data_IF_618867565454
#
_entry.id   IF_618867565454
#
_cell.length_a   1.000
_cell.length_b   1.000
_cell.length_c   1.000
_cell.angle_alpha   90.00
_cell.angle_beta   90.00
_cell.angle_gamma   90.00
#
_symmetry.space_group_name_H-M   'P 1'
#
loop_
_entity.id
_entity.type
_entity.pdbx_description
1 polymer ?
#
# COMPACT_ATOMS: atom_id res chain seq x y z
N UNK A 1 40.08 -46.67 21.80
CA UNK A 1 38.49 -47.17 21.99
C UNK A 1 37.46 -46.30 22.42
N UNK A 2 37.15 -45.61 23.69
CA UNK A 2 36.11 -44.66 23.72
C UNK A 2 36.04 -43.03 23.15
N UNK A 3 37.19 -43.28 22.69
CA UNK A 3 36.95 -41.44 21.73
C UNK A 3 36.00 -41.45 20.44
N UNK A 4 35.92 -42.75 19.71
CA UNK A 4 34.73 -42.66 18.52
C UNK A 4 33.39 -42.90 19.28
N UNK A 5 33.20 -43.27 20.39
CA UNK A 5 31.83 -43.00 20.81
C UNK A 5 31.51 -42.06 20.90
N UNK A 6 32.51 -40.96 22.24
CA UNK A 6 31.83 -39.57 21.99
C UNK A 6 31.52 -38.73 21.03
N UNK A 7 32.67 -39.08 19.84
CA UNK A 7 32.18 -37.69 18.20
C UNK A 7 30.90 -38.36 17.89
N UNK A 8 30.33 -39.43 18.07
CA UNK A 8 29.24 -40.19 17.26
C UNK A 8 27.90 -39.65 18.31
N UNK A 9 28.11 -39.54 19.36
CA UNK A 9 27.06 -38.82 20.29
C UNK A 9 26.54 -37.25 20.06
N UNK A 10 27.90 -36.13 20.03
CA UNK A 10 27.72 -35.06 19.70
C UNK A 10 27.32 -34.68 18.36
N UNK A 11 27.40 -35.63 17.10
CA UNK A 11 27.34 -35.54 15.74
C UNK A 11 25.78 -35.78 15.77
N UNK A 12 25.47 -36.95 15.88
CA UNK A 12 23.67 -36.50 16.57
C UNK A 12 22.98 -35.72 17.29
N UNK A 13 23.58 -35.73 18.18
CA UNK A 13 23.04 -34.45 19.09
C UNK A 13 23.10 -33.16 18.04
N UNK A 14 23.90 -33.22 17.34
CA UNK A 14 24.02 -31.63 16.67
C UNK A 14 23.50 -31.71 15.55
N UNK A 15 22.75 -32.39 15.11
CA UNK A 15 21.60 -33.40 13.62
C UNK A 15 19.98 -33.43 14.38
N UNK A 16 19.84 -33.75 16.02
CA UNK A 16 18.98 -33.35 16.32
C UNK A 16 18.30 -32.42 16.63
N UNK A 17 19.64 -31.09 17.14
CA UNK A 17 19.37 -29.61 17.77
C UNK A 17 19.15 -29.24 16.24
N UNK A 18 19.79 -29.44 15.37
CA UNK A 18 20.04 -28.84 13.56
C UNK A 18 17.99 -29.09 13.71
N UNK A 19 17.82 -30.23 13.32
CA UNK A 19 16.40 -31.03 13.16
C UNK A 19 15.38 -30.29 14.28
N UNK A 20 15.33 -29.86 15.22
CA UNK A 20 14.19 -28.85 16.39
C UNK A 20 14.76 -27.58 16.01
N UNK A 21 15.64 -26.95 15.58
CA UNK A 21 15.51 -25.48 15.13
C UNK A 21 15.07 -25.34 13.59
N UNK A 22 14.88 -26.58 12.66
CA UNK A 22 14.51 -26.01 11.11
C UNK A 22 12.62 -26.82 11.94
N UNK A 23 12.18 -27.15 12.59
CA UNK A 23 10.83 -27.54 12.83
C UNK A 23 10.23 -26.32 13.12
N UNK A 24 10.71 -25.55 13.90
CA UNK A 24 10.29 -24.31 14.46
C UNK A 24 9.41 -23.56 13.09
N UNK A 25 10.12 -23.72 12.14
CA UNK A 25 9.17 -23.22 10.83
C UNK A 25 7.63 -23.83 10.05
N UNK A 26 7.29 -25.08 10.96
CA UNK A 26 6.41 -26.05 10.50
C UNK A 26 5.13 -26.09 11.14
N UNK A 27 5.47 -25.68 12.23
CA UNK A 27 4.17 -24.88 13.13
C UNK A 27 3.80 -23.52 12.73
N UNK A 28 2.73 -23.15 12.06
CA UNK A 28 2.65 -22.09 11.85
C UNK A 28 2.90 -20.83 12.76
N UNK A 29 3.82 -20.03 12.62
CA UNK A 29 4.17 -18.95 13.42
C UNK A 29 2.80 -18.14 13.15
N UNK A 30 2.59 -17.59 14.73
CA UNK A 30 1.35 -16.85 14.60
C UNK A 30 2.02 -15.35 14.06
N UNK A 31 1.15 -15.22 13.51
CA UNK A 31 1.74 -13.44 12.76
C UNK A 31 1.60 -12.33 14.00
N UNK A 32 2.69 -11.62 13.95
CA UNK A 32 3.31 -10.71 15.24
C UNK A 32 2.56 -9.66 15.05
N UNK A 33 2.06 -8.68 14.03
CA UNK A 33 1.46 -7.72 13.81
C UNK A 33 3.08 -6.91 13.49
N UNK A 34 3.34 -5.42 12.43
CA UNK A 34 4.36 -5.02 12.49
C UNK A 34 4.15 -3.56 12.73
N UNK A 35 5.03 -3.41 13.89
CA UNK A 35 4.73 -2.15 14.39
C UNK A 35 6.04 -1.55 13.75
N UNK A 36 5.46 0.52 13.83
CA UNK A 36 6.54 0.97 12.94
C UNK A 36 5.02 2.30 12.32
N UNK A 37 5.92 2.70 10.98
CA UNK A 37 5.70 3.76 10.49
C UNK A 37 4.14 2.61 9.58
N UNK A 38 2.81 3.92 9.10
CA UNK A 38 1.70 3.43 8.47
C UNK A 38 1.57 2.30 7.26
N UNK A 39 3.17 2.51 6.53
CA UNK A 39 3.20 1.88 5.15
C UNK A 39 3.42 0.39 5.85
N UNK A 40 4.52 0.62 6.80
CA UNK A 40 4.97 -0.93 7.67
C UNK A 40 4.04 -1.79 7.61
N UNK A 41 2.96 -1.23 8.53
CA UNK A 41 1.62 -1.76 9.23
C UNK A 41 1.00 -2.11 7.82
N UNK A 42 0.30 -1.41 6.95
CA UNK A 42 -0.78 -1.64 5.57
C UNK A 42 0.61 -3.12 5.23
N UNK A 43 2.17 -3.12 4.72
CA UNK A 43 2.53 -3.99 3.92
C UNK A 43 2.50 -5.22 4.79
N UNK A 44 2.84 -5.40 6.10
CA UNK A 44 3.38 -6.37 6.96
C UNK A 44 2.25 -7.25 7.10
N UNK A 45 0.35 -6.44 7.34
CA UNK A 45 -0.74 -7.13 7.15
C UNK A 45 -0.79 -7.62 5.56
N UNK A 46 -0.49 -7.26 4.71
CA UNK A 46 -0.72 -7.66 3.88
C UNK A 46 0.65 -8.70 3.07
N UNK A 47 1.58 -9.15 3.29
CA UNK A 47 2.44 -9.59 3.20
C UNK A 47 1.90 -11.23 3.99
N UNK A 48 1.23 -10.93 5.46
CA UNK A 48 1.25 -12.07 6.17
C UNK A 48 -0.14 -12.65 5.83
N UNK A 49 -1.02 -11.80 5.46
CA UNK A 49 -2.30 -12.83 4.64
C UNK A 49 -1.95 -13.48 3.64
N UNK A 50 -0.82 -13.00 2.40
CA UNK A 50 -0.74 -13.72 1.66
C UNK A 50 0.38 -14.89 2.02
N UNK A 51 0.95 -14.99 2.85
CA UNK A 51 1.69 -15.99 3.33
C UNK A 51 1.06 -16.94 3.33
N UNK A 52 -0.17 -16.77 4.73
CA UNK A 52 -1.25 -17.59 5.08
C UNK A 52 -2.04 -18.42 3.75
N UNK A 53 -2.08 -17.53 2.63
CA UNK A 53 -3.30 -17.77 1.73
C UNK A 53 -2.75 -18.50 0.91
N UNK A 54 -1.11 -18.78 0.92
CA UNK A 54 -0.51 -19.80 0.20
C UNK A 54 -0.28 -21.14 0.87
N UNK A 55 -0.24 -21.28 2.04
CA UNK A 55 -0.62 -22.64 2.96
C UNK A 55 -2.10 -22.90 3.01
N UNK A 56 -2.75 -22.02 2.75
CA UNK A 56 -4.42 -22.53 2.48
C UNK A 56 -5.18 -21.58 2.44
N UNK A 57 -6.20 -22.30 2.11
CA UNK A 57 -7.60 -20.82 2.29
C UNK A 57 -8.08 -20.16 3.56
N UNK A 58 -7.96 -20.60 4.36
CA UNK A 58 -8.66 -20.81 5.49
C UNK A 58 -7.43 -19.96 6.57
N UNK A 59 -6.51 -20.40 6.22
CA UNK A 59 -5.46 -19.84 7.07
C UNK A 59 -5.27 -18.10 7.81
N UNK A 60 -5.36 -18.06 6.88
CA UNK A 60 -5.37 -15.99 7.44
C UNK A 60 -6.27 -16.13 8.50
N UNK A 61 -7.43 -16.95 9.01
CA UNK A 61 -8.39 -16.65 9.76
C UNK A 61 -7.77 -17.57 11.19
N UNK A 62 -7.18 -18.57 11.09
CA UNK A 62 -6.84 -19.80 12.06
C UNK A 62 -5.40 -19.46 12.53
N UNK A 63 -4.59 -18.04 11.96
CA UNK A 63 -3.61 -18.16 12.20
C UNK A 63 -3.74 -16.50 12.98
N UNK A 64 -4.62 -15.83 13.40
CA UNK A 64 -4.83 -15.21 14.02
C UNK A 64 -4.71 -13.80 13.52
N UNK A 65 -4.61 -13.22 12.12
CA UNK A 65 -4.46 -12.29 11.10
C UNK A 65 -5.70 -10.89 12.42
N UNK A 66 -6.47 -11.64 11.81
CA UNK A 66 -7.40 -10.65 12.25
C UNK A 66 -7.32 -10.12 13.84
N UNK A 67 -6.83 -10.50 14.60
CA UNK A 67 -7.11 -10.69 16.41
C UNK A 67 -6.23 -9.19 16.66
N UNK A 68 -5.12 -9.25 15.55
CA UNK A 68 -4.35 -7.46 16.16
C UNK A 68 -4.84 -6.05 16.14
N UNK A 69 -4.51 -5.97 17.38
CA UNK A 69 -4.54 -4.19 17.37
C UNK A 69 -4.51 -3.54 16.36
N UNK A 70 -3.98 -3.71 15.49
CA UNK A 70 -3.60 -3.31 14.28
C UNK A 70 -4.57 -3.33 13.07
N UNK A 71 -5.75 -4.12 13.54
CA UNK A 71 -6.65 -4.57 12.78
C UNK A 71 -8.07 -3.87 13.12
N UNK A 72 -8.55 -2.55 12.58
CA UNK A 72 -9.96 -2.40 13.14
C UNK A 72 -11.45 -2.96 13.45
N UNK A 73 -11.83 -2.80 14.18
CA UNK A 73 -13.35 -3.65 14.63
C UNK A 73 -13.83 -3.86 13.78
N UNK A 74 -14.50 -3.21 12.69
CA UNK A 74 -15.48 -2.88 11.55
C UNK A 74 -14.87 -3.87 10.75
N UNK A 75 -13.24 -3.85 9.88
CA UNK A 75 -12.98 -4.23 9.60
C UNK A 75 -12.58 -6.03 9.35
N UNK A 76 -12.49 -5.84 10.76
CA UNK A 76 -11.64 -7.14 11.63
C UNK A 76 -13.60 -8.42 11.19
N UNK A 77 -14.98 -7.90 11.77
CA UNK A 77 -15.69 -8.38 11.53
C UNK A 77 -16.28 -7.91 10.04
N UNK A 78 -15.93 -7.44 8.82
CA UNK A 78 -15.70 -8.03 7.70
C UNK A 78 -15.46 -8.43 7.11
N UNK A 79 -14.12 -8.99 7.34
CA UNK A 79 -12.90 -9.94 6.81
C UNK A 79 -13.64 -11.10 7.30
N UNK A 80 -13.92 -11.49 8.69
CA UNK A 80 -14.16 -12.45 9.69
C UNK A 80 -15.42 -13.37 8.58
N UNK A 81 -16.32 -12.94 8.01
CA UNK A 81 -17.86 -13.13 7.22
C UNK A 81 -17.18 -13.92 6.12
N UNK A 82 -15.85 -13.90 6.05
CA UNK A 82 -15.37 -15.07 4.33
C UNK A 82 -14.53 -16.18 5.38
N UNK A 83 -14.39 -16.68 7.43
CA UNK A 83 -14.34 -17.88 7.61
C UNK A 83 -14.92 -18.80 7.01
N UNK A 84 -13.69 -19.87 6.63
CA UNK A 84 -14.57 -21.21 6.04
C UNK A 84 -15.59 -20.91 4.94
N UNK A 85 -15.08 -19.65 4.38
CA UNK A 85 -16.05 -19.77 2.92
C UNK A 85 -15.15 -19.15 1.85
N UNK A 86 -13.91 -18.57 2.63
CA UNK A 86 -12.99 -18.31 1.08
C UNK A 86 -12.52 -19.23 0.35
N UNK A 87 -12.39 -19.43 -0.71
CA UNK A 87 -11.66 -20.54 -1.62
C UNK A 87 -10.55 -19.73 -2.79
N UNK A 88 -9.82 -20.97 -3.51
CA UNK A 88 -9.00 -20.52 -4.44
C UNK A 88 -9.34 -19.88 -5.56
N UNK A 89 -10.78 -19.94 -5.89
CA UNK A 89 -11.58 -19.41 -6.89
C UNK A 89 -12.11 -18.53 -6.95
N UNK A 90 -11.83 -17.86 -5.93
CA UNK A 90 -13.21 -16.80 -5.69
C UNK A 90 -11.83 -15.23 -5.73
N UNK A 91 -12.37 -13.98 -5.74
CA UNK A 91 -11.79 -13.01 -5.83
C UNK A 91 -11.47 -12.76 -4.16
N UNK A 92 -9.99 -12.56 -4.08
CA UNK A 92 -9.58 -12.49 -2.07
C UNK A 92 -10.05 -11.43 -1.51
N UNK A 93 -10.35 -11.04 -0.66
CA UNK A 93 -11.40 -9.50 -0.10
C UNK A 93 -9.93 -8.70 0.61
N UNK A 94 -8.65 -8.98 0.12
CA UNK A 94 -7.86 -8.44 0.97
C UNK A 94 -7.01 -8.00 -0.28
N UNK A 95 -6.48 -9.35 -1.34
CA UNK A 95 -5.95 -9.23 -2.16
C UNK A 95 -6.23 -8.81 -3.61
N UNK A 96 -7.61 -8.60 -3.48
CA UNK A 96 -8.44 -7.77 -4.64
C UNK A 96 -8.37 -8.78 -6.46
N UNK A 97 -7.94 -9.74 -5.85
CA UNK A 97 -7.53 -10.82 -7.04
C UNK A 97 -7.83 -12.18 -6.56
N UNK A 98 -7.89 -13.20 -7.91
CA UNK A 98 -8.23 -14.43 -7.85
C UNK A 98 -7.16 -15.28 -7.75
N UNK A 99 -6.05 -15.01 -8.56
CA UNK A 99 -4.93 -15.79 -8.56
C UNK A 99 -3.80 -14.84 -7.08
N UNK A 100 -2.86 -15.75 -6.31
CA UNK A 100 -2.02 -15.18 -5.53
C UNK A 100 -1.11 -14.62 -6.16
N UNK A 101 -0.42 -13.28 -5.90
CA UNK A 101 0.63 -12.60 -6.41
C UNK A 101 1.85 -13.72 -5.82
N UNK A 102 2.84 -12.98 -6.28
CA UNK A 102 4.60 -13.74 -6.16
C UNK A 102 4.97 -12.90 -5.12
N UNK A 103 4.69 -11.39 -5.20
CA UNK A 103 4.78 -10.63 -4.16
C UNK A 103 3.78 -9.18 -4.20
N UNK A 104 4.04 -7.95 -3.22
CA UNK A 104 3.26 -7.11 -3.10
C UNK A 104 4.08 -5.81 -2.96
N UNK A 105 3.54 -4.74 -3.63
CA UNK A 105 4.23 -3.49 -3.36
C UNK A 105 3.14 -2.05 -2.84
N UNK A 106 3.43 -1.23 -1.94
CA UNK A 106 2.74 -0.37 -1.35
C UNK A 106 3.46 1.12 -2.75
N UNK A 107 2.61 1.80 -2.83
CA UNK A 107 1.98 3.25 -3.49
C UNK A 107 1.20 4.07 -2.81
N UNK A 108 1.77 5.47 -1.76
CA UNK A 108 1.68 5.68 -1.10
C UNK A 108 0.22 6.82 -1.60
N UNK A 109 -0.70 7.11 -0.98
CA UNK A 109 -1.96 8.05 -1.49
C UNK A 109 -1.79 8.96 -0.73
N UNK A 110 -1.88 8.80 0.30
CA UNK A 110 -1.85 10.06 1.11
C UNK A 110 -1.37 9.60 2.20
N UNK A 111 -0.54 10.78 3.45
CA UNK A 111 -0.67 10.36 4.69
C UNK A 111 -0.58 11.54 5.38
N UNK A 112 -1.45 11.71 6.59
CA UNK A 112 -1.28 12.51 8.06
C UNK A 112 -1.04 12.37 8.84
N UNK A 113 -1.09 13.51 9.89
CA UNK A 113 -0.51 12.60 11.50
C UNK A 113 -1.19 11.60 11.84
N UNK A 114 -2.53 11.45 11.64
CA UNK A 114 -3.86 10.34 12.18
C UNK A 114 -4.44 9.47 11.22
N UNK A 115 -3.77 9.85 9.87
CA UNK A 115 -4.36 9.28 8.89
C UNK A 115 -3.43 8.81 7.55
N UNK A 116 -3.44 7.64 7.16
CA UNK A 116 -2.79 7.42 5.71
C UNK A 116 -3.04 6.58 4.83
N UNK A 117 -3.33 6.59 3.68
CA UNK A 117 -3.57 5.51 2.62
C UNK A 117 -2.30 5.08 1.47
N UNK A 118 -2.91 3.92 1.19
CA UNK A 118 -1.88 3.19 0.13
C UNK A 118 -2.63 2.42 -0.79
N UNK A 119 -2.15 2.41 -1.65
CA UNK A 119 -2.78 1.88 -3.12
C UNK A 119 -1.62 0.32 -2.62
N UNK A 120 -2.13 -0.89 -2.57
CA UNK A 120 -1.09 -2.27 -2.50
C UNK A 120 -1.63 -2.97 -3.68
N UNK A 121 -0.64 -3.12 -4.47
CA UNK A 121 -0.81 -3.96 -5.83
C UNK A 121 0.65 -5.39 -5.73
N UNK A 122 0.12 -6.14 -6.67
CA UNK A 122 0.83 -7.42 -7.37
C UNK A 122 2.07 -6.83 -8.28
N UNK A 123 2.95 -7.56 -7.32
CA UNK A 123 4.01 -7.39 -8.08
C UNK A 123 4.47 -8.60 -9.66
N UNK A 124 3.63 -9.44 -9.45
CA UNK A 124 3.29 -10.13 -10.63
C UNK A 124 2.79 -9.79 -12.20
N UNK A 125 3.97 -9.93 -12.90
CA UNK A 125 3.42 -9.12 -14.59
C UNK A 125 1.97 -9.95 -14.87
N UNK A 126 1.15 -9.13 -15.11
CA UNK A 126 -0.16 -9.41 -15.95
C UNK A 126 -1.14 -9.30 -14.88
N UNK A 127 -0.91 -9.71 -13.56
CA UNK A 127 -1.92 -9.31 -12.58
C UNK A 127 -2.49 -8.01 -12.23
N UNK A 128 -3.41 -7.53 -12.15
CA UNK A 128 -4.15 -6.16 -12.23
C UNK A 128 -4.65 -5.88 -11.27
N UNK A 129 -4.93 -6.66 -9.75
CA UNK A 129 -5.53 -6.87 -8.51
C UNK A 129 -4.80 -5.41 -8.15
N UNK A 130 -5.54 -4.92 -7.03
CA UNK A 130 -5.28 -3.84 -6.53
C UNK A 130 -6.21 -3.68 -5.45
N UNK A 131 -5.98 -2.99 -4.13
CA UNK A 131 -6.84 -2.60 -3.23
C UNK A 131 -6.07 -1.23 -2.51
N UNK A 132 -6.93 -0.60 -2.06
CA UNK A 132 -6.67 0.71 -0.78
C UNK A 132 -6.89 -0.17 -0.05
N UNK A 133 -5.75 0.14 0.92
CA UNK A 133 -5.69 0.10 2.47
C UNK A 133 -5.62 1.72 2.94
N UNK A 134 -6.39 1.77 4.08
CA UNK A 134 -6.97 3.13 4.94
C UNK A 134 -6.48 2.83 6.22
N UNK A 135 -5.71 3.58 7.02
CA UNK A 135 -4.92 3.73 8.30
C UNK A 135 -5.35 5.10 8.84
N UNK A 136 -5.73 4.36 10.14
CA UNK A 136 -6.31 5.46 11.23
C UNK A 136 -5.16 5.54 12.51
N UNK A 137 -4.29 6.87 12.73
CA UNK A 137 -3.52 6.25 14.50
C UNK A 137 -4.63 6.35 15.20
N UNK A 138 -4.58 5.48 16.29
CA UNK A 138 -5.50 5.45 17.56
C UNK A 138 -4.41 4.84 18.65
N UNK A 139 -4.68 5.75 19.80
CA UNK A 139 -3.56 5.52 21.08
C UNK A 139 -2.09 5.31 20.28
N UNK A 140 -1.60 5.90 19.66
CA UNK A 140 -0.28 5.70 19.55
C UNK A 140 -0.29 4.72 18.44
N UNK A 141 -0.96 3.83 17.92
CA UNK A 141 -1.00 2.54 16.78
C UNK A 141 -1.13 3.09 15.82
N UNK A 142 -1.02 2.32 14.53
CA UNK A 142 -1.86 2.64 13.28
C UNK A 142 -2.49 1.38 13.18
N UNK A 143 -4.24 1.46 13.40
CA UNK A 143 -4.84 0.76 12.31
C UNK A 143 -5.84 0.91 11.47
N UNK A 144 -5.73 -0.73 10.51
CA UNK A 144 -5.79 -0.50 9.61
C UNK A 144 -7.40 -0.84 9.43
N UNK A 145 -8.09 0.51 9.02
CA UNK A 145 -10.08 0.51 9.06
C UNK A 145 -10.69 0.52 8.14
N UNK A 146 -9.85 0.10 6.82
CA UNK A 146 -10.62 -0.55 5.88
C UNK A 146 -9.71 -0.99 4.93
N UNK A 147 -10.27 -1.87 3.89
CA UNK A 147 -9.62 -2.06 2.56
C UNK A 147 -10.72 -2.38 1.53
N UNK A 148 -10.53 -1.50 0.25
CA UNK A 148 -11.27 -1.86 -0.45
C UNK A 148 -10.58 -2.00 -1.98
N UNK A 149 -11.02 -3.25 -2.73
CA UNK A 149 -11.15 -3.62 -3.78
C UNK A 149 -10.96 -2.32 -5.24
N UNK A 150 -10.41 -2.51 -6.14
CA UNK A 150 -9.85 -1.48 -7.22
C UNK A 150 -9.59 -0.37 -6.71
N UNK A 151 -9.85 1.21 -8.04
CA UNK A 151 -9.32 2.13 -7.73
C UNK A 151 -9.20 3.03 -6.57
N UNK A 152 -10.14 2.23 -5.60
CA UNK A 152 -10.95 3.31 -3.93
C UNK A 152 -10.82 4.19 -4.85
N UNK A 153 -12.59 5.29 -3.89
CA UNK A 153 -13.29 6.20 -4.32
C UNK A 153 -12.45 7.52 -3.99
N UNK A 154 -11.96 7.33 -2.61
CA UNK A 154 -11.85 8.19 -1.58
C UNK A 154 -11.34 8.22 -0.31
N UNK A 155 -10.23 8.68 -0.10
CA UNK A 155 -9.55 9.26 1.30
C UNK A 155 -10.34 8.96 2.42
N UNK A 156 -9.67 9.34 3.92
CA UNK A 156 -10.85 9.13 4.63
C UNK A 156 -11.45 10.32 5.24
N UNK A 157 -10.96 11.59 4.26
CA UNK A 157 -11.42 12.46 4.54
C UNK A 157 -12.74 13.20 3.51
N UNK A 158 -13.13 11.97 2.46
CA UNK A 158 -14.26 11.75 1.36
C UNK A 158 -14.44 12.44 0.34
N UNK A 159 -13.04 13.02 0.32
CA UNK A 159 -12.94 14.13 -0.89
C UNK A 159 -11.85 13.29 -2.46
N UNK A 160 -10.71 12.70 -2.24
CA UNK A 160 -10.10 12.72 -3.26
C UNK A 160 -8.87 11.08 -2.32
N UNK A 161 -8.76 10.20 -3.87
CA UNK A 161 -8.00 9.03 -3.78
C UNK A 161 -6.01 9.60 -3.64
N UNK A 162 -6.22 11.03 -4.17
CA UNK A 162 -4.91 11.53 -4.47
C UNK A 162 -5.10 13.42 -3.92
N UNK A 163 -4.08 13.83 -2.90
CA UNK A 163 -4.46 14.92 -2.72
C UNK A 163 -3.31 15.63 -2.31
N UNK A 164 -2.08 15.69 -3.06
CA UNK A 164 -0.50 15.73 -3.23
C UNK A 164 -0.14 17.20 -3.57
N UNK A 165 1.13 17.59 -2.76
CA UNK A 165 1.77 19.27 -3.50
C UNK A 165 2.84 19.18 -3.84
N UNK A 166 3.03 19.06 -4.86
CA UNK A 166 4.67 19.16 -5.70
C UNK A 166 4.77 19.89 -6.82
N UNK A 167 5.69 19.72 -7.81
CA UNK A 167 5.90 20.43 -9.06
C UNK A 167 5.51 19.82 -10.19
N UNK A 168 4.45 20.54 -10.78
CA UNK A 168 4.20 20.10 -12.49
C UNK A 168 5.47 20.02 -13.27
N UNK A 169 5.33 18.99 -13.80
CA UNK A 169 6.28 18.29 -14.85
C UNK A 169 5.63 18.13 -16.29
N UNK A 170 6.42 18.36 -17.36
CA UNK A 170 5.65 17.86 -18.36
C UNK A 170 6.84 17.36 -19.46
N UNK A 171 7.78 17.51 -18.99
CA UNK A 171 9.55 17.43 -19.88
C UNK A 171 10.17 16.16 -18.67
N UNK A 172 9.68 14.85 -18.67
CA UNK A 172 10.35 13.94 -17.98
C UNK A 172 10.97 12.95 -18.82
N UNK A 173 12.14 11.85 -17.82
CA UNK A 173 12.57 11.29 -18.96
C UNK A 173 11.76 9.90 -19.08
N UNK A 174 12.53 8.81 -20.22
CA UNK A 174 11.31 7.81 -20.31
C UNK A 174 12.32 6.89 -18.46
N UNK A 175 11.52 5.97 -18.03
CA UNK A 175 10.07 5.49 -18.74
C UNK A 175 9.12 5.98 -18.80
N UNK A 176 8.85 7.33 -18.02
CA UNK A 176 7.87 8.32 -18.39
C UNK A 176 6.99 8.89 -19.46
N UNK A 177 6.12 8.95 -19.55
CA UNK A 177 5.21 9.60 -21.07
C UNK A 177 5.52 11.22 -20.83
N UNK A 178 5.73 11.90 -21.74
CA UNK A 178 5.98 13.33 -22.00
C UNK A 178 4.21 13.79 -22.80
N UNK A 179 3.78 12.51 -22.92
CA UNK A 179 2.31 13.27 -23.61
C UNK A 179 1.50 13.47 -22.44
N UNK A 180 1.97 13.59 -21.07
CA UNK A 180 1.11 13.70 -20.11
C UNK A 180 1.90 14.78 -19.56
N UNK A 181 1.26 15.47 -18.25
CA UNK A 181 1.60 16.41 -16.94
C UNK A 181 2.43 15.85 -16.34
N UNK A 182 3.30 15.67 -15.18
CA UNK A 182 3.27 14.61 -14.27
C UNK A 182 3.63 15.84 -12.56
N UNK A 183 2.71 15.34 -12.20
CA UNK A 183 3.16 15.86 -10.16
C UNK A 183 4.52 14.68 -9.92
N UNK A 184 5.55 15.58 -9.63
CA UNK A 184 6.32 15.24 -8.78
C UNK A 184 6.84 15.97 -7.53
N UNK A 185 6.16 14.86 -6.52
CA UNK A 185 6.06 15.07 -5.05
C UNK A 185 7.25 14.34 -4.00
N UNK A 186 7.40 14.85 -2.81
CA UNK A 186 8.09 14.22 -1.83
C UNK A 186 7.28 13.74 -1.08
N UNK A 187 7.61 12.13 -0.30
CA UNK A 187 6.79 11.68 0.61
C UNK A 187 7.35 10.96 2.07
N UNK A 188 7.47 11.39 2.93
CA UNK A 188 8.30 11.00 4.21
C UNK A 188 9.72 10.88 3.62
N UNK A 189 10.52 11.95 3.47
CA UNK A 189 11.91 12.05 3.33
C UNK A 189 12.08 11.24 1.99
N UNK A 190 11.37 10.03 1.63
CA UNK A 190 12.01 9.32 -0.06
C UNK A 190 11.82 10.38 -1.30
N UNK A 191 12.99 10.28 -1.55
CA UNK A 191 13.04 10.93 -3.22
C UNK A 191 12.09 10.79 -4.41
N UNK A 192 11.97 11.93 -4.60
CA UNK A 192 10.15 12.07 -5.98
C UNK A 192 9.59 11.40 -6.56
N UNK A 193 8.64 11.63 -5.80
CA UNK A 193 7.73 10.24 -6.72
C UNK A 193 6.66 10.92 -7.65
N UNK A 194 6.91 10.41 -8.90
CA UNK A 194 6.39 11.10 -10.50
C UNK A 194 4.87 10.17 -10.75
N UNK A 195 4.07 10.71 -11.11
CA UNK A 195 2.98 10.66 -11.01
C UNK A 195 2.34 11.51 -12.29
N UNK A 196 2.04 10.11 -13.51
CA UNK A 196 1.06 10.81 -14.74
C UNK A 196 -0.51 11.31 -14.00
N UNK A 197 -0.60 12.52 -14.60
CA UNK A 197 -1.77 13.52 -14.76
C UNK A 197 -2.97 13.22 -15.91
N UNK A 198 -4.13 12.53 -15.50
CA UNK A 198 -5.04 12.71 -16.21
C UNK A 198 -6.20 13.80 -16.42
N UNK A 199 -5.74 15.21 -17.05
CA UNK A 199 -6.58 16.23 -17.28
C UNK A 199 -7.31 15.97 -18.12
N UNK A 200 -8.86 16.16 -18.06
CA UNK A 200 -10.23 16.02 -18.87
C UNK A 200 -10.59 17.70 -19.11
N UNK A 201 -11.41 17.54 -19.46
CA UNK A 201 -12.35 18.66 -19.42
C UNK A 201 -13.19 18.73 -18.01
N UNK A 202 -13.35 18.09 -17.66
CA UNK A 202 -14.23 18.12 -16.05
C UNK A 202 -13.25 18.53 -14.66
N UNK A 203 -11.84 18.63 -15.43
CA UNK A 203 -10.69 19.27 -14.57
C UNK A 203 -10.90 20.68 -13.88
N UNK A 204 -10.66 20.72 -12.82
CA UNK A 204 -11.12 22.47 -12.50
C UNK A 204 -9.73 22.31 -11.91
N UNK A 205 -9.30 24.10 -12.49
CA UNK A 205 -7.73 24.67 -12.36
C UNK A 205 -7.77 25.95 -11.25
N UNK A 206 -7.23 25.83 -10.62
CA UNK A 206 -7.36 27.70 -9.60
C UNK A 206 -5.80 28.49 -9.97
N UNK A 207 -5.96 29.56 -10.07
CA UNK A 207 -4.70 30.28 -9.43
C UNK A 207 -4.14 30.32 -8.18
N UNK A 208 -2.94 30.49 -8.12
CA UNK A 208 -2.94 30.95 -6.76
C UNK A 208 -3.72 32.67 -6.20
N UNK A 209 -4.14 33.26 -6.38
CA UNK A 209 -5.16 34.33 -6.55
C UNK A 209 -6.61 33.43 -6.12
N UNK A 210 -6.90 31.82 -6.23
CA UNK A 210 -7.98 31.20 -5.96
C UNK A 210 -9.19 31.46 -6.87
N UNK A 211 -8.60 32.38 -7.67
CA UNK A 211 -9.89 32.16 -9.41
C UNK A 211 -9.36 30.99 -10.16
N UNK A 212 -11.06 30.47 -10.75
CA UNK A 212 -10.88 29.23 -11.83
C UNK A 212 -10.41 29.64 -12.75
N UNK A 213 -9.87 28.71 -13.47
CA UNK A 213 -8.98 28.61 -14.88
C UNK A 213 -9.42 27.72 -15.69
N UNK A 214 -8.57 27.96 -17.15
CA UNK A 214 -8.96 26.61 -17.88
C UNK A 214 -7.20 26.06 -17.48
N UNK A 215 -7.57 24.77 -17.34
CA UNK A 215 -6.30 23.47 -16.96
C UNK A 215 -5.54 23.54 -18.61
N UNK A 216 -4.67 24.63 -19.30
CA UNK A 216 -4.25 25.02 -20.62
C UNK A 216 -2.77 24.81 -20.29
N UNK A 217 -1.71 25.20 -21.19
CA UNK A 217 -0.32 25.41 -21.12
C UNK A 217 -0.54 26.85 -21.15
N UNK A 218 -1.19 27.39 -20.89
CA UNK A 218 -0.80 29.54 -20.26
C UNK A 218 -0.77 29.24 -18.46
N UNK A 219 -1.70 28.77 -18.00
CA UNK A 219 -1.67 28.18 -16.95
C UNK A 219 -0.59 27.13 -15.97
N UNK A 220 -0.64 26.03 -16.67
CA UNK A 220 0.63 24.94 -16.48
C UNK A 220 1.70 25.08 -17.17
N UNK A 221 2.20 25.27 -16.12
CA UNK A 221 3.85 25.98 -16.41
C UNK A 221 4.75 24.58 -15.68
N UNK A 222 5.97 24.42 -16.35
CA UNK A 222 7.32 23.32 -15.60
C UNK A 222 7.44 24.09 -14.73
N UNK A 223 8.44 23.06 -13.86
CA UNK A 223 8.08 23.18 -12.10
C UNK A 223 7.52 24.18 -11.28
N UNK A 224 6.39 24.72 -11.76
CA UNK A 224 5.20 25.31 -10.95
C UNK A 224 4.71 24.44 -9.63
N UNK A 225 4.61 25.30 -8.45
CA UNK A 225 4.42 24.51 -7.82
C UNK A 225 3.00 24.22 -7.51
N UNK A 226 2.43 23.15 -7.33
CA UNK A 226 0.87 22.83 -7.26
C UNK A 226 0.51 21.46 -6.43
N UNK A 227 -0.68 22.23 -5.45
CA UNK A 227 -1.75 20.61 -5.06
C UNK A 227 -2.66 20.10 -6.18
N UNK A 228 -2.35 18.72 -5.88
CA UNK A 228 -3.02 18.10 -7.30
C UNK A 228 -4.33 17.48 -6.27
N UNK A 229 -5.53 16.92 -6.87
CA UNK A 229 -6.65 16.21 -6.03
C UNK A 229 -7.54 15.92 -6.96
N UNK A 230 -7.20 14.23 -7.07
CA UNK A 230 -7.96 13.41 -8.23
C UNK A 230 -8.29 11.92 -7.59
N UNK A 231 -8.63 10.82 -8.35
CA UNK A 231 -8.18 9.68 -8.24
C UNK A 231 -6.66 8.81 -8.98
N UNK A 232 -6.74 8.35 -8.14
CA UNK A 232 -5.49 7.34 -8.00
C UNK A 232 -5.95 5.99 -8.95
N UNK A 233 -5.24 5.81 -9.57
CA UNK A 233 -5.15 4.54 -10.80
C UNK A 233 -4.03 3.70 -10.86
N UNK A 234 -4.10 2.89 -11.62
CA UNK A 234 -2.67 1.66 -12.46
C UNK A 234 -1.93 2.63 -12.99
N UNK A 235 -2.47 3.80 -14.14
CA UNK A 235 -1.52 4.67 -15.07
C UNK A 235 -1.50 6.22 -14.77
N UNK A 236 -2.11 6.70 -13.32
CA UNK A 236 -1.98 7.93 -13.12
C UNK A 236 -3.11 8.39 -12.53
N UNK A 237 -3.11 9.68 -11.85
CA UNK A 237 -4.28 10.01 -11.12
C UNK A 237 -5.56 10.61 -12.03
N UNK A 238 -6.63 10.20 -12.32
CA UNK A 238 -7.78 11.28 -12.97
C UNK A 238 -7.76 12.91 -12.00
N UNK A 239 -7.34 13.38 -13.12
CA UNK A 239 -7.17 14.94 -11.92
C UNK A 239 -8.84 15.45 -11.89
N UNK A 240 -9.12 15.89 -10.26
CA UNK A 240 -10.48 16.63 -10.51
C UNK A 240 -10.34 18.09 -10.22
N UNK A 241 -9.00 18.52 -9.62
CA UNK A 241 -8.28 19.89 -9.26
C UNK A 241 -7.03 19.84 -9.14
N UNK A 242 -6.87 20.86 -9.87
CA UNK A 242 -5.01 21.51 -9.73
C UNK A 242 -5.02 23.04 -8.95
N UNK A 243 -4.46 23.35 -7.83
CA UNK A 243 -4.41 24.28 -7.30
C UNK A 243 -2.84 24.77 -7.14
N UNK A 244 -2.53 25.96 -8.29
CA UNK A 244 -1.85 26.54 -7.92
C UNK A 244 -0.94 27.31 -6.70
N UNK A 245 0.05 26.90 -6.08
CA UNK A 245 0.76 27.46 -4.54
C UNK A 245 1.80 28.00 -4.87
N UNK A 246 2.31 28.91 -4.13
CA UNK A 246 3.10 29.92 -4.13
C UNK A 246 4.40 28.95 -3.59
N UNK A 247 4.46 28.31 -2.86
CA UNK A 247 5.49 27.42 -2.34
C UNK A 247 5.05 25.74 -2.02
N UNK A 248 6.18 24.54 -2.04
CA UNK A 248 5.81 23.49 -1.30
C UNK A 248 6.33 23.64 -0.30
N UNK A 249 5.62 23.81 1.07
CA UNK A 249 6.36 23.42 2.06
C UNK A 249 6.56 22.08 2.14
N UNK A 250 8.46 21.99 2.01
CA UNK A 250 8.74 20.81 2.61
C UNK A 250 8.71 20.20 4.04
N UNK A 251 7.53 19.76 4.44
CA UNK A 251 7.29 19.53 6.44
C UNK A 251 8.84 18.38 6.30
N UNK A 252 9.62 19.48 7.39
CA UNK A 252 10.46 18.85 7.97
C UNK A 252 10.69 17.84 9.01
#
# INVERSE_FOLDING_TARGET
VPILAVAGVLLLVGIIWFFMRSSDGLLGERWHGVEGEPVDVALGFYEGWLEARRVGDNEPFTRGILSYEQVGDDLRERLSAFDGKLTSDQEDPVLCQVQLPEGLRTVPVYKQDEAAQFLVRSTTKGQTGQSIVTLVAKDGLWQITDITCGNGEMGPQGEFSFDKTGFLLKQVPAPLDSNYWHLVFEEAGVLGHAVPLFIDGGTVCVNKDGTEAACDDNLLKETIPARVKGEMSESGVAVKRIELVETVSIEE
#
